data_IF_276102926198
#
_entry.id   IF_276102926198
#
_cell.length_a   1.000
_cell.length_b   1.000
_cell.length_c   1.000
_cell.angle_alpha   90.00
_cell.angle_beta   90.00
_cell.angle_gamma   90.00
#
_symmetry.space_group_name_H-M   'P 1'
#
loop_
_entity.id
_entity.type
_entity.pdbx_description
1 polymer ?
#
# COMPACT_ATOMS: atom_id res chain seq x y z
N UNK A 1 -1.88 -5.28 -22.55
CA UNK A 1 -1.27 -4.99 -21.23
C UNK A 1 -1.92 -3.85 -20.70
N UNK A 2 -2.46 -4.21 -18.95
CA UNK A 2 -3.30 -3.07 -18.36
C UNK A 2 -2.33 -2.44 -17.24
N UNK A 3 -2.07 -1.41 -17.61
CA UNK A 3 -1.55 -0.71 -16.14
C UNK A 3 -2.46 0.59 -15.46
N UNK A 4 -2.19 0.07 -14.26
CA UNK A 4 -3.68 1.08 -13.39
C UNK A 4 -2.42 2.03 -12.92
N UNK A 5 -2.81 3.36 -13.50
CA UNK A 5 -1.66 4.47 -12.89
C UNK A 5 -2.86 5.35 -11.98
N UNK A 6 -2.36 6.13 -10.85
CA UNK A 6 -3.15 7.03 -10.03
C UNK A 6 -2.24 8.38 -9.73
N UNK A 7 -3.11 9.31 -10.50
CA UNK A 7 -2.42 10.71 -10.65
C UNK A 7 -2.11 11.49 -9.39
N UNK A 8 -1.24 11.81 -8.94
CA UNK A 8 -1.00 13.07 -7.96
C UNK A 8 -1.58 14.17 -8.41
N UNK A 9 -1.67 14.84 -7.08
CA UNK A 9 -1.62 16.17 -7.33
C UNK A 9 -0.39 17.08 -8.37
N UNK A 10 0.58 16.67 -8.16
CA UNK A 10 1.54 17.27 -8.90
C UNK A 10 1.34 16.88 -10.51
N UNK A 11 0.73 15.93 -10.77
CA UNK A 11 0.36 15.17 -12.00
C UNK A 11 -0.48 15.93 -12.86
N UNK A 12 -1.65 15.95 -12.23
CA UNK A 12 -2.74 16.79 -12.78
C UNK A 12 -2.14 18.81 -12.55
N UNK A 13 -1.67 18.95 -11.85
CA UNK A 13 -0.81 20.69 -12.02
C UNK A 13 -0.11 20.71 -13.35
N UNK A 14 0.89 19.58 -13.84
CA UNK A 14 1.83 20.20 -14.31
C UNK A 14 1.20 19.07 -15.74
N UNK A 15 0.12 18.61 -15.66
CA UNK A 15 -0.02 17.75 -16.97
C UNK A 15 0.98 16.67 -17.49
N UNK A 16 1.80 15.86 -16.09
CA UNK A 16 2.41 15.39 -16.61
C UNK A 16 2.57 13.79 -15.74
N UNK A 17 2.44 12.56 -16.14
CA UNK A 17 2.42 11.59 -15.87
C UNK A 17 3.83 10.86 -15.08
N UNK A 18 4.35 10.53 -14.03
CA UNK A 18 5.57 10.04 -14.07
C UNK A 18 5.73 8.27 -14.54
N UNK A 19 6.93 8.25 -15.10
CA UNK A 19 7.36 7.32 -15.79
C UNK A 19 7.65 6.09 -14.22
N UNK A 20 6.88 5.31 -14.17
CA UNK A 20 6.95 4.08 -13.42
C UNK A 20 7.32 3.11 -14.11
N UNK A 21 8.02 2.12 -13.23
CA UNK A 21 9.06 0.89 -13.84
C UNK A 21 8.82 0.31 -14.64
N UNK A 22 7.24 -0.09 -15.43
CA UNK A 22 6.15 -1.11 -16.18
C UNK A 22 6.21 0.36 -17.40
N UNK A 23 6.08 1.65 -17.16
CA UNK A 23 6.25 2.33 -18.36
C UNK A 23 7.70 2.59 -19.09
N UNK A 24 8.57 2.71 -17.76
CA UNK A 24 9.90 2.88 -18.76
C UNK A 24 10.79 1.59 -19.24
N UNK A 25 10.28 0.26 -19.03
CA UNK A 25 10.40 -0.84 -19.83
C UNK A 25 10.21 -1.02 -21.44
N UNK A 26 8.57 -0.35 -21.54
CA UNK A 26 7.48 -0.24 -22.73
C UNK A 26 8.38 0.91 -23.55
N UNK A 27 8.54 1.97 -23.02
CA UNK A 27 8.31 3.02 -23.50
C UNK A 27 10.39 3.87 -23.61
N UNK A 28 10.82 2.41 -23.48
CA UNK A 28 12.42 2.26 -24.00
C UNK A 28 12.58 2.75 -25.10
N UNK A 29 13.80 3.97 -25.57
CA UNK A 29 14.08 4.05 -26.79
C UNK A 29 13.25 5.29 -27.65
N UNK A 30 11.71 4.91 -26.85
CA UNK A 30 10.89 6.05 -27.85
C UNK A 30 10.92 8.00 -26.79
N UNK A 31 11.41 8.54 -27.55
CA UNK A 31 11.05 10.12 -27.20
C UNK A 31 9.63 10.70 -27.00
N UNK A 32 8.68 10.23 -28.36
CA UNK A 32 7.34 10.99 -28.32
C UNK A 32 6.50 9.52 -28.48
N UNK A 33 5.38 9.48 -27.22
CA UNK A 33 4.71 8.42 -27.69
C UNK A 33 2.95 9.07 -28.36
N UNK A 34 2.33 8.46 -28.66
CA UNK A 34 1.10 9.18 -28.68
C UNK A 34 0.10 8.10 -27.94
N UNK A 35 -0.91 8.55 -27.79
CA UNK A 35 -2.14 8.44 -26.46
C UNK A 35 -3.40 8.32 -27.13
N UNK A 36 -4.35 7.62 -27.10
CA UNK A 36 -5.18 7.52 -27.47
C UNK A 36 -5.95 7.69 -26.28
N UNK A 37 -7.44 8.35 -26.33
CA UNK A 37 -8.55 8.20 -25.70
C UNK A 37 -9.75 6.91 -25.85
N UNK A 38 -10.50 6.69 -24.71
CA UNK A 38 -11.72 6.01 -24.99
C UNK A 38 -12.36 6.79 -26.40
N UNK A 39 -12.52 8.05 -26.64
CA UNK A 39 -13.25 8.78 -27.43
C UNK A 39 -12.67 8.64 -28.67
N UNK A 40 -11.14 8.04 -29.20
CA UNK A 40 -10.82 7.60 -29.96
C UNK A 40 -9.65 9.50 -30.34
N UNK A 41 -9.67 10.18 -29.54
CA UNK A 41 -8.80 11.38 -29.58
C UNK A 41 -7.28 11.09 -29.34
N UNK A 42 -6.54 11.15 -30.30
CA UNK A 42 -4.80 11.26 -29.78
C UNK A 42 -4.43 12.77 -29.60
N UNK A 43 -3.84 12.26 -28.62
CA UNK A 43 -2.40 12.83 -27.58
C UNK A 43 -1.09 12.37 -27.61
N UNK A 44 -0.48 13.85 -28.37
CA UNK A 44 1.14 13.65 -28.40
C UNK A 44 1.80 13.47 -27.04
N UNK A 45 2.94 12.98 -26.88
CA UNK A 45 2.90 13.03 -25.46
C UNK A 45 4.70 12.90 -25.60
N UNK A 46 5.72 13.38 -24.57
CA UNK A 46 7.26 13.83 -24.79
C UNK A 46 7.76 12.90 -23.71
N UNK A 47 8.31 12.25 -23.49
CA UNK A 47 8.92 11.30 -22.38
C UNK A 47 10.19 11.71 -21.33
N UNK A 48 10.40 12.61 -20.82
CA UNK A 48 11.47 13.39 -20.43
C UNK A 48 12.39 12.59 -18.91
N UNK A 49 13.22 11.75 -19.89
CA UNK A 49 14.38 10.82 -19.64
C UNK A 49 14.44 10.91 -17.90
N UNK A 50 15.29 12.50 -18.16
CA UNK A 50 15.75 13.51 -17.25
C UNK A 50 15.02 13.42 -15.98
N UNK A 51 14.02 13.83 -16.08
CA UNK A 51 13.24 13.93 -14.95
C UNK A 51 12.10 12.64 -14.52
N UNK A 52 12.36 11.62 -14.96
CA UNK A 52 11.45 10.53 -15.46
C UNK A 52 9.80 10.78 -15.49
N UNK A 53 9.41 11.99 -16.72
CA UNK A 53 8.16 12.03 -16.52
C UNK A 53 7.67 12.09 -17.86
N UNK A 54 6.25 12.11 -18.01
CA UNK A 54 5.45 11.95 -19.73
C UNK A 54 4.95 13.32 -19.98
N UNK A 55 4.89 14.33 -20.77
CA UNK A 55 4.59 15.77 -21.02
C UNK A 55 3.34 15.41 -21.34
N UNK A 56 2.65 16.82 -21.71
CA UNK A 56 1.19 16.32 -22.96
C UNK A 56 -0.06 15.91 -22.71
N UNK A 57 0.24 15.38 -21.11
CA UNK A 57 -1.41 14.64 -20.66
C UNK A 57 -2.60 15.81 -20.49
N UNK A 58 -1.79 17.07 -20.05
CA UNK A 58 -3.07 17.93 -19.47
C UNK A 58 -4.32 18.57 -20.53
N UNK A 59 -4.51 18.52 -21.54
CA UNK A 59 -5.35 17.96 -21.98
C UNK A 59 -6.17 17.41 -21.97
N UNK A 60 -6.04 15.95 -22.10
CA UNK A 60 -6.66 14.84 -21.52
C UNK A 60 -7.26 15.08 -20.31
N UNK A 61 -6.60 15.59 -18.91
CA UNK A 61 -7.09 15.77 -17.78
C UNK A 61 -7.79 16.49 -17.43
N UNK A 62 -7.89 17.79 -18.27
CA UNK A 62 -8.95 18.83 -18.47
C UNK A 62 -10.42 18.30 -19.15
N UNK A 63 -10.13 17.49 -20.26
CA UNK A 63 -11.46 16.93 -20.70
C UNK A 63 -12.42 15.77 -19.74
N UNK A 64 -11.35 14.78 -18.99
CA UNK A 64 -11.86 14.07 -18.35
C UNK A 64 -12.55 14.59 -16.81
N UNK A 65 -12.24 15.72 -16.56
CA UNK A 65 -11.98 16.42 -15.33
C UNK A 65 -11.76 15.59 -14.21
N UNK A 66 -10.21 15.16 -14.38
CA UNK A 66 -9.31 14.16 -13.78
C UNK A 66 -8.84 14.99 -12.31
N UNK A 67 -9.21 14.71 -11.26
CA UNK A 67 -8.23 14.67 -9.77
C UNK A 67 -7.36 14.19 -9.14
N UNK A 68 -6.66 14.64 -7.88
CA UNK A 68 -5.85 13.90 -7.86
C UNK A 68 -6.24 12.61 -7.08
N UNK A 69 -5.76 11.49 -6.66
CA UNK A 69 -5.82 10.30 -6.52
C UNK A 69 -7.05 9.47 -7.30
N UNK A 70 -7.34 10.09 -8.46
CA UNK A 70 -8.36 8.96 -9.72
C UNK A 70 -6.90 8.46 -10.32
N UNK A 71 -7.53 7.37 -10.80
CA UNK A 71 -6.60 6.58 -11.61
C UNK A 71 -7.08 6.69 -13.55
N UNK A 72 -6.14 6.33 -14.29
CA UNK A 72 -6.25 5.94 -15.10
C UNK A 72 -5.98 4.33 -15.31
N UNK A 73 -6.35 3.64 -16.47
CA UNK A 73 -5.56 2.37 -17.00
C UNK A 73 -5.04 2.86 -18.50
N UNK A 74 -4.06 1.93 -18.33
CA UNK A 74 -3.06 2.28 -19.55
C UNK A 74 -2.85 1.18 -20.29
N UNK A 75 -3.89 0.93 -21.57
CA UNK A 75 -3.55 -0.26 -22.59
C UNK A 75 -2.53 -0.27 -23.29
N UNK A 76 -1.85 -0.95 -23.30
CA UNK A 76 -0.42 -0.92 -24.34
C UNK A 76 -1.45 -2.04 -25.42
N UNK A 77 -1.15 -1.16 -26.68
CA UNK A 77 -1.46 -1.87 -28.45
C UNK A 77 -0.22 -1.87 -28.97
N UNK A 78 1.02 -2.08 -28.93
CA UNK A 78 1.99 -1.84 -29.64
C UNK A 78 2.70 -0.83 -29.07
N UNK A 79 2.53 0.45 -30.44
CA UNK A 79 2.98 1.55 -30.49
C UNK A 79 1.79 2.60 -29.52
N UNK A 80 0.92 2.31 -29.93
CA UNK A 80 -0.52 3.51 -29.22
C UNK A 80 -0.87 2.96 -27.96
N UNK A 81 -0.84 3.98 -26.85
CA UNK A 81 -1.40 3.41 -25.39
C UNK A 81 -2.96 4.41 -25.64
N UNK A 82 -3.37 3.46 -25.51
CA UNK A 82 -5.13 3.50 -25.42
C UNK A 82 -5.28 4.24 -23.67
N UNK A 83 -5.67 4.94 -23.37
CA UNK A 83 -6.04 6.03 -22.08
C UNK A 83 -7.49 5.77 -21.91
N UNK A 84 -7.75 4.96 -20.34
CA UNK A 84 -9.07 4.77 -20.09
C UNK A 84 -9.24 5.33 -18.73
N UNK A 85 -10.25 6.11 -18.59
CA UNK A 85 -10.77 6.62 -17.27
C UNK A 85 -11.27 6.32 -16.23
N UNK A 86 -11.05 5.34 -14.94
CA UNK A 86 -11.54 4.59 -14.16
C UNK A 86 -12.66 5.42 -13.62
N UNK A 87 -14.03 5.61 -13.21
CA UNK A 87 -14.96 6.08 -12.59
C UNK A 87 -14.73 6.17 -11.15
N UNK A 88 -15.06 7.60 -10.88
CA UNK A 88 -14.96 8.04 -9.97
C UNK A 88 -16.05 7.04 -8.94
N UNK A 89 -15.12 6.36 -8.09
CA UNK A 89 -15.55 5.46 -6.70
C UNK A 89 -16.18 6.30 -5.90
N UNK A 90 -18.06 6.43 -5.77
CA UNK A 90 -18.19 6.99 -4.92
C UNK A 90 -17.56 7.29 -3.47
N UNK A 91 -17.20 8.42 -3.14
CA UNK A 91 -16.29 8.96 -1.77
C UNK A 91 -17.41 8.60 -0.64
N UNK A 92 -17.42 7.47 0.19
CA UNK A 92 -17.98 7.21 1.76
C UNK A 92 -16.90 7.81 2.37
N UNK A 93 -17.37 8.68 3.05
CA UNK A 93 -16.90 9.53 4.03
C UNK A 93 -16.77 8.65 4.89
N UNK A 94 -15.83 8.11 5.95
CA UNK A 94 -15.64 7.62 7.21
C UNK A 94 -17.02 8.42 7.98
N UNK A 95 -17.92 7.27 8.72
CA UNK A 95 -18.82 7.83 9.66
C UNK A 95 -18.02 7.85 10.84
N UNK A 96 -18.68 8.72 11.62
CA UNK A 96 -17.71 8.88 13.04
C UNK A 96 -19.04 8.29 13.71
N UNK A 97 -17.53 7.19 14.56
CA UNK A 97 -18.02 6.11 15.59
C UNK A 97 -19.02 6.84 16.50
N UNK A 98 -20.35 6.71 16.50
CA UNK A 98 -21.34 6.78 17.89
C UNK A 98 -21.11 6.40 19.26
N UNK A 99 -21.03 6.78 20.07
CA UNK A 99 -20.96 6.09 21.17
C UNK A 99 -22.43 5.31 21.45
N UNK A 100 -21.98 3.90 22.34
CA UNK A 100 -22.81 3.22 22.28
C UNK A 100 -23.96 3.90 23.91
N UNK A 101 -24.94 3.94 23.03
CA UNK A 101 -26.20 4.32 24.03
C UNK A 101 -26.88 2.33 24.42
N UNK A 102 -27.17 2.60 25.82
CA UNK A 102 -27.34 1.26 26.61
C UNK A 102 -29.19 1.77 26.30
N UNK A 103 -29.34 0.99 25.59
CA UNK A 103 -31.28 0.52 25.50
C UNK A 103 -31.43 -0.99 25.63
N UNK A 104 -32.18 -0.88 26.87
CA UNK A 104 -32.65 -2.19 27.33
C UNK A 104 -33.95 -2.73 26.07
N UNK A 105 -34.35 -4.31 26.51
CA UNK A 105 -35.22 -4.71 24.94
C UNK A 105 -36.62 -4.40 25.74
N UNK A 106 -37.62 -4.88 24.51
CA UNK A 106 -38.74 -5.75 24.50
C UNK A 106 -38.50 -7.10 23.17
N UNK A 107 -38.61 -8.22 23.76
CA UNK A 107 -39.18 -9.39 22.93
C UNK A 107 -40.70 -9.20 22.54
N UNK A 108 -41.16 -10.33 22.41
CA UNK A 108 -40.89 -10.67 20.79
C UNK A 108 -42.01 -10.99 19.68
N UNK A 109 -42.12 -11.13 18.22
CA UNK A 109 -43.34 -11.66 17.60
C UNK A 109 -42.35 -12.52 16.52
N UNK A 110 -43.06 -14.08 16.65
CA UNK A 110 -42.49 -15.02 15.76
C UNK A 110 -42.84 -14.53 14.31
N UNK A 111 -41.96 -15.00 13.44
CA UNK A 111 -42.30 -14.84 11.61
C UNK A 111 -41.20 -16.06 11.60
N UNK A 112 -40.69 -17.13 11.28
CA UNK A 112 -39.97 -18.49 10.94
C UNK A 112 -39.81 -18.61 9.79
N UNK A 113 -39.02 -17.71 9.19
CA UNK A 113 -38.48 -17.67 7.44
C UNK A 113 -37.60 -18.55 7.95
N UNK A 114 -37.64 -19.93 7.24
CA UNK A 114 -36.36 -20.52 7.15
C UNK A 114 -36.01 -20.23 6.03
N UNK A 115 -34.76 -19.15 6.26
CA UNK A 115 -33.91 -19.26 5.09
C UNK A 115 -32.42 -20.15 5.21
N UNK A 116 -32.20 -20.81 4.43
CA UNK A 116 -31.12 -21.92 4.75
C UNK A 116 -30.23 -20.87 4.68
N UNK A 117 -29.09 -20.85 6.05
CA UNK A 117 -28.04 -20.12 5.87
C UNK A 117 -27.05 -20.08 4.57
N UNK A 118 -26.84 -19.23 3.84
CA UNK A 118 -25.57 -19.48 2.73
C UNK A 118 -24.13 -19.99 3.75
N UNK A 119 -23.69 -20.79 3.31
CA UNK A 119 -22.37 -21.28 4.01
C UNK A 119 -21.26 -19.45 3.76
N UNK A 120 -21.62 -18.83 5.38
CA UNK A 120 -20.97 -17.69 5.40
C UNK A 120 -19.25 -18.54 5.51
N UNK A 121 -18.29 -18.23 4.41
CA UNK A 121 -16.76 -18.92 4.58
C UNK A 121 -16.77 -17.92 5.75
N UNK A 122 -16.35 -18.78 6.66
CA UNK A 122 -15.72 -17.94 7.99
C UNK A 122 -14.27 -17.99 7.84
N UNK A 123 -13.67 -16.79 7.27
CA UNK A 123 -12.49 -16.50 7.50
C UNK A 123 -11.85 -16.73 8.81
N UNK A 124 -11.17 -17.87 8.85
CA UNK A 124 -10.47 -18.02 9.99
C UNK A 124 -9.56 -16.70 10.08
N UNK A 125 -9.52 -15.91 11.04
CA UNK A 125 -8.80 -14.87 11.66
C UNK A 125 -7.79 -15.84 12.04
N UNK A 126 -6.68 -15.98 11.16
CA UNK A 126 -5.42 -16.11 11.30
C UNK A 126 -4.62 -15.16 12.40
N UNK A 127 -5.33 -14.76 13.41
CA UNK A 127 -4.57 -14.21 14.60
C UNK A 127 -3.13 -14.85 14.62
N UNK A 128 -2.48 -14.01 13.46
CA UNK A 128 -1.28 -14.44 13.24
C UNK A 128 -0.62 -14.91 15.00
N UNK A 129 -0.27 -16.42 15.08
CA UNK A 129 0.03 -16.46 16.29
C UNK A 129 1.87 -16.30 16.28
N UNK A 130 1.87 -14.65 16.61
CA UNK A 130 3.37 -13.91 16.44
C UNK A 130 4.45 -14.41 18.19
N UNK A 131 4.17 -15.78 18.44
CA UNK A 131 4.59 -15.90 19.31
C UNK A 131 6.07 -16.57 19.27
N UNK A 132 6.41 -16.45 18.00
CA UNK A 132 7.46 -17.22 16.87
C UNK A 132 8.39 -16.30 17.04
N UNK A 133 9.79 -16.20 17.39
CA UNK A 133 10.39 -14.81 16.95
C UNK A 133 10.67 -14.78 15.47
N UNK A 134 11.25 -13.35 14.72
CA UNK A 134 11.94 -13.38 13.49
C UNK A 134 12.33 -14.27 13.34
N UNK A 135 12.80 -14.40 11.75
CA UNK A 135 13.88 -15.52 11.20
C UNK A 135 15.16 -15.02 11.46
N UNK A 136 15.13 -13.78 11.39
CA UNK A 136 16.61 -12.71 11.39
C UNK A 136 16.86 -13.18 13.12
N UNK A 137 16.40 -13.78 13.87
CA UNK A 137 16.80 -13.91 15.11
C UNK A 137 17.83 -14.92 15.75
N UNK A 138 17.64 -15.80 14.14
CA UNK A 138 19.68 -17.00 14.08
C UNK A 138 20.23 -16.24 14.04
N UNK A 139 20.58 -15.44 13.08
CA UNK A 139 21.35 -14.48 12.13
C UNK A 139 21.78 -13.13 13.50
N UNK A 140 20.70 -13.00 14.33
CA UNK A 140 21.51 -11.88 15.04
C UNK A 140 21.74 -12.62 16.65
N UNK A 141 21.50 -14.01 16.86
CA UNK A 141 22.34 -14.81 17.77
C UNK A 141 23.92 -14.86 17.02
N UNK A 142 24.11 -15.13 15.93
CA UNK A 142 25.57 -15.20 15.46
C UNK A 142 26.51 -13.95 15.98
N UNK A 143 25.53 -12.76 15.18
CA UNK A 143 26.48 -11.74 15.55
C UNK A 143 26.47 -11.33 17.13
N UNK A 144 25.80 -12.20 18.18
CA UNK A 144 26.25 -11.88 19.33
C UNK A 144 24.84 -11.46 20.26
N UNK A 145 24.11 -10.98 19.74
CA UNK A 145 23.11 -10.77 19.96
C UNK A 145 21.87 -11.50 21.12
N UNK A 146 21.31 -11.08 21.86
CA UNK A 146 20.26 -11.89 22.76
C UNK A 146 19.02 -11.33 22.60
N UNK A 147 18.13 -12.27 22.41
CA UNK A 147 16.55 -12.60 22.57
C UNK A 147 16.27 -12.05 23.96
N UNK A 148 15.63 -11.03 24.35
CA UNK A 148 14.78 -10.72 25.69
C UNK A 148 13.73 -10.51 25.85
N UNK A 149 12.92 -10.32 24.80
CA UNK A 149 11.00 -10.43 25.33
C UNK A 149 10.96 -10.38 23.70
N UNK A 150 10.12 -10.00 23.37
CA UNK A 150 8.93 -9.98 22.16
C UNK A 150 7.77 -9.36 22.27
N UNK A 151 6.57 -9.09 21.19
CA UNK A 151 7.12 -7.40 20.28
C UNK A 151 6.86 -6.43 21.35
N UNK A 152 7.38 -5.32 20.84
CA UNK A 152 8.65 -5.44 19.83
C UNK A 152 9.69 -6.60 20.50
N UNK A 153 10.30 -7.22 19.60
CA UNK A 153 11.18 -8.03 19.69
C UNK A 153 12.54 -7.30 19.98
N UNK A 154 13.08 -7.46 21.32
CA UNK A 154 14.41 -6.70 21.42
C UNK A 154 15.46 -7.58 22.04
N UNK A 155 16.43 -6.99 21.47
CA UNK A 155 17.90 -8.04 21.20
C UNK A 155 18.91 -6.74 21.92
N UNK A 156 19.84 -7.87 22.67
CA UNK A 156 21.15 -7.24 23.41
C UNK A 156 21.98 -7.24 22.98
N UNK A 157 23.71 -7.06 22.49
CA UNK A 157 24.55 -7.33 22.38
C UNK A 157 25.85 -6.21 23.79
N UNK A 158 26.11 -7.22 24.29
CA UNK A 158 27.76 -6.58 24.64
C UNK A 158 28.31 -5.95 23.41
N UNK A 159 28.75 -4.64 23.53
CA UNK A 159 30.01 -4.33 22.78
C UNK A 159 31.28 -3.70 23.69
N UNK A 160 31.98 -4.22 24.58
CA UNK A 160 32.80 -4.09 25.35
C UNK A 160 32.04 -3.09 26.55
N UNK A 161 32.12 -2.35 26.90
CA UNK A 161 31.57 -1.57 27.82
C UNK A 161 30.11 -0.93 27.85
N UNK A 162 29.87 -1.10 26.71
CA UNK A 162 28.60 -0.76 26.00
C UNK A 162 27.42 -1.58 25.95
N UNK A 163 26.31 -1.29 25.88
CA UNK A 163 25.50 -2.53 25.51
C UNK A 163 24.76 -1.84 24.18
N UNK A 164 24.51 -2.44 22.94
CA UNK A 164 24.10 -2.00 22.07
C UNK A 164 22.61 -2.87 22.06
N UNK A 165 21.42 -2.12 22.20
CA UNK A 165 20.33 -2.80 22.03
C UNK A 165 19.34 -2.12 20.39
N UNK A 166 18.65 -3.56 20.03
CA UNK A 166 17.62 -3.47 18.86
C UNK A 166 16.56 -4.15 19.39
N UNK A 167 15.70 -2.89 18.54
CA UNK A 167 14.28 -3.37 18.78
C UNK A 167 13.06 -3.61 17.64
N UNK A 168 12.92 -4.65 17.15
CA UNK A 168 12.63 -4.81 15.99
C UNK A 168 11.21 -5.28 16.31
N UNK A 169 10.28 -4.99 15.55
CA UNK A 169 8.61 -5.74 14.80
C UNK A 169 8.63 -5.68 13.35
N UNK A 170 7.89 -6.95 13.62
CA UNK A 170 7.48 -7.00 12.15
C UNK A 170 6.13 -6.40 11.57
N UNK A 171 5.82 -6.07 10.20
CA UNK A 171 4.75 -5.38 9.66
C UNK A 171 3.51 -6.44 10.42
N UNK A 172 2.31 -5.67 11.10
CA UNK A 172 1.19 -6.57 11.29
C UNK A 172 2.15 -6.59 12.70
N UNK A 173 2.59 -6.89 13.86
CA UNK A 173 2.91 -6.81 14.91
C UNK A 173 2.70 -5.88 15.83
N UNK A 174 2.55 -4.47 15.69
CA UNK A 174 2.12 -3.68 16.07
C UNK A 174 2.21 -2.03 15.30
N UNK A 175 1.88 -0.93 16.21
CA UNK A 175 2.22 0.52 15.48
C UNK A 175 3.83 0.81 16.23
N UNK A 176 3.77 2.12 15.57
CA UNK A 176 5.46 2.96 15.51
C UNK A 176 5.64 3.63 17.52
N UNK A 177 4.37 3.83 17.04
CA UNK A 177 4.06 3.65 19.31
C UNK A 177 4.56 3.06 20.32
N UNK A 178 5.07 1.10 19.75
CA UNK A 178 5.66 0.34 20.44
C UNK A 178 7.51 0.59 20.38
N UNK A 179 7.72 1.24 19.70
CA UNK A 179 9.20 1.30 19.23
C UNK A 179 9.63 2.61 19.94
N UNK A 180 8.59 3.82 19.97
CA UNK A 180 9.06 5.18 20.43
C UNK A 180 10.03 4.97 21.82
N UNK A 181 9.62 4.12 22.64
CA UNK A 181 9.92 4.19 24.44
C UNK A 181 11.66 3.76 23.90
N UNK A 182 11.75 2.98 23.27
CA UNK A 182 13.07 2.20 23.02
C UNK A 182 14.33 3.50 22.37
N UNK A 183 13.32 4.03 21.50
CA UNK A 183 14.27 5.55 20.45
C UNK A 183 14.64 6.08 22.01
N UNK A 184 13.97 6.74 22.57
CA UNK A 184 14.31 7.65 23.60
C UNK A 184 15.56 6.88 24.51
N UNK A 185 15.53 5.51 24.86
CA UNK A 185 16.29 4.94 25.58
C UNK A 185 17.79 4.95 24.94
N UNK A 186 17.58 5.25 23.34
CA UNK A 186 18.86 4.93 22.54
C UNK A 186 18.99 3.88 21.75
N UNK A 187 18.31 2.88 22.05
CA UNK A 187 17.31 1.33 21.09
C UNK A 187 17.77 1.93 19.48
N UNK A 188 18.46 0.96 18.98
CA UNK A 188 18.23 1.06 17.50
C UNK A 188 16.85 0.67 17.47
N UNK A 189 15.78 1.39 16.57
CA UNK A 189 14.62 0.75 16.44
C UNK A 189 14.33 0.81 15.08
N UNK A 190 13.53 -0.34 14.50
CA UNK A 190 13.46 -1.07 13.07
C UNK A 190 12.19 -1.81 12.76
N UNK A 191 11.61 -1.39 11.60
CA UNK A 191 10.61 -2.17 11.59
C UNK A 191 11.44 -3.46 10.18
N UNK A 192 11.24 -4.84 10.70
CA UNK A 192 11.05 -6.20 9.71
C UNK A 192 10.65 -6.11 8.61
N UNK A 193 11.05 -6.04 7.15
CA UNK A 193 10.51 -6.54 5.98
C UNK A 193 9.62 -7.94 6.35
N UNK A 194 8.86 -7.88 5.53
CA UNK A 194 7.97 -9.46 5.24
C UNK A 194 8.75 -10.19 4.91
N UNK A 195 9.22 -11.44 6.18
CA UNK A 195 9.89 -12.87 5.43
C UNK A 195 9.16 -13.02 4.32
N UNK A 196 9.92 -13.71 3.18
CA UNK A 196 9.14 -14.40 1.84
C UNK A 196 8.97 -15.85 3.03
N UNK A 197 8.04 -16.44 3.05
CA UNK A 197 7.95 -17.25 3.37
C UNK A 197 8.26 -18.35 2.20
N UNK A 198 8.94 -19.08 2.80
CA UNK A 198 9.90 -19.95 1.75
C UNK A 198 8.71 -21.27 1.54
N UNK A 199 7.93 -21.54 0.48
CA UNK A 199 7.23 -22.86 0.09
C UNK A 199 8.06 -23.67 -0.45
#
# INVERSE_FOLDING_TARGET
MTVRYVLTSTCIQAGTMALTASLRQRLLGKERVLFVDEDGEVYEAEVDWKGGVVRGLAPYYAKRRLAANEAILLHFRGEEVELKALPRAPFHPPQPERPPEKERPPEPEKRRVRVTPYPKEVLFPHEPSFREPPGVTEDLRRLGFLLEGGPPWVYRAPLGRRQVVLALLRLGEGGVGLLKPYRQQGAYAAFLAPESEKG
#
